data_IF_973635225901
#
_entry.id   IF_973635225901
#
_cell.length_a   1.000
_cell.length_b   1.000
_cell.length_c   1.000
_cell.angle_alpha   90.00
_cell.angle_beta   90.00
_cell.angle_gamma   90.00
#
_symmetry.space_group_name_H-M   'P 1'
#
loop_
_entity.id
_entity.type
_entity.pdbx_description
1 polymer ?
#
# COMPACT_ATOMS: atom_id res chain seq x y z
N UNK A 1 24.03 32.67 -37.05
CA UNK A 1 23.18 33.21 -36.16
C UNK A 1 22.63 31.66 -35.44
N UNK A 2 23.30 31.34 -34.59
CA UNK A 2 23.17 30.04 -34.23
C UNK A 2 24.07 30.26 -32.51
N UNK A 3 23.67 30.99 -31.70
CA UNK A 3 24.25 31.07 -30.50
C UNK A 3 23.37 31.23 -29.07
N UNK A 4 21.94 30.92 -29.11
CA UNK A 4 20.87 30.86 -28.52
C UNK A 4 20.76 29.86 -27.25
N UNK A 5 20.67 28.06 -28.17
CA UNK A 5 20.46 26.79 -27.44
C UNK A 5 21.25 26.97 -26.26
N UNK A 6 22.95 26.94 -26.29
CA UNK A 6 23.87 26.90 -25.18
C UNK A 6 23.57 27.28 -24.05
N UNK A 7 23.35 28.66 -24.15
CA UNK A 7 22.39 29.63 -23.00
C UNK A 7 21.91 29.62 -22.13
N UNK A 8 20.47 28.60 -22.34
CA UNK A 8 19.18 28.07 -21.81
C UNK A 8 19.52 27.11 -21.17
N UNK A 9 20.39 25.82 -21.39
CA UNK A 9 20.84 24.68 -20.87
C UNK A 9 21.65 24.98 -19.40
N UNK A 10 22.54 26.32 -20.00
CA UNK A 10 23.55 26.51 -19.11
C UNK A 10 23.25 27.37 -17.59
N UNK A 11 21.96 28.16 -18.03
CA UNK A 11 21.11 29.02 -16.96
C UNK A 11 20.36 27.87 -16.01
N UNK A 12 19.55 27.02 -17.20
CA UNK A 12 19.06 26.10 -16.61
C UNK A 12 19.34 25.04 -15.31
N UNK A 13 20.97 24.45 -15.63
CA UNK A 13 21.62 23.36 -15.07
C UNK A 13 22.18 24.51 -13.52
N UNK A 14 22.37 26.25 -13.83
CA UNK A 14 22.71 26.93 -12.71
C UNK A 14 21.47 26.68 -11.41
N UNK A 15 20.03 26.87 -12.15
CA UNK A 15 18.90 27.35 -11.16
C UNK A 15 19.04 26.03 -10.50
N UNK A 16 18.95 24.96 -11.17
CA UNK A 16 19.06 23.16 -10.44
C UNK A 16 19.60 23.05 -9.58
N UNK A 17 21.33 23.67 -9.38
CA UNK A 17 22.22 23.90 -8.70
C UNK A 17 21.70 24.40 -7.00
N UNK A 18 21.44 25.94 -7.32
CA UNK A 18 20.83 26.32 -6.92
C UNK A 18 19.90 25.87 -5.76
N UNK A 19 18.35 24.85 -6.12
CA UNK A 19 17.75 24.59 -5.44
C UNK A 19 18.22 23.73 -4.55
N UNK A 20 19.35 22.06 -5.57
CA UNK A 20 19.89 21.31 -4.66
C UNK A 20 20.59 21.88 -3.50
N UNK A 21 21.32 23.26 -3.39
CA UNK A 21 22.05 23.51 -1.82
C UNK A 21 21.01 24.16 -1.14
N UNK A 22 19.87 24.64 -1.24
CA UNK A 22 18.95 25.37 -0.75
C UNK A 22 18.42 24.27 0.05
N UNK A 23 17.47 23.17 -0.43
CA UNK A 23 17.37 21.92 -0.15
C UNK A 23 17.78 21.77 1.32
N UNK A 24 19.30 21.40 1.07
CA UNK A 24 19.89 20.62 2.32
C UNK A 24 20.23 21.94 3.25
N UNK A 25 20.45 22.61 2.97
CA UNK A 25 20.37 24.26 3.84
C UNK A 25 18.60 24.21 5.08
N UNK A 26 17.95 23.73 4.73
CA UNK A 26 16.59 23.57 5.35
C UNK A 26 15.74 22.48 5.62
N UNK A 27 17.02 20.88 6.02
CA UNK A 27 16.63 20.04 6.76
C UNK A 27 16.76 20.16 8.29
N UNK A 28 15.41 20.31 9.08
CA UNK A 28 15.59 20.43 10.20
C UNK A 28 16.08 19.05 10.85
N UNK A 29 17.20 19.13 11.58
CA UNK A 29 17.98 17.89 12.35
C UNK A 29 16.46 17.69 13.28
N UNK A 30 15.86 16.61 13.05
CA UNK A 30 14.96 16.10 14.32
C UNK A 30 15.86 15.36 15.84
N UNK A 31 15.89 16.60 16.67
CA UNK A 31 16.53 16.23 17.53
C UNK A 31 15.52 15.31 18.46
N UNK A 32 15.97 14.07 18.65
CA UNK A 32 14.78 12.72 19.27
C UNK A 32 15.39 13.13 20.44
N UNK A 33 14.52 13.57 21.18
CA UNK A 33 13.97 13.70 23.35
C UNK A 33 13.28 12.50 23.00
N UNK A 34 13.82 11.60 23.73
CA UNK A 34 12.87 10.60 24.51
C UNK A 34 12.61 11.25 25.61
N UNK A 35 10.77 11.03 25.24
CA UNK A 35 9.76 11.12 26.69
C UNK A 35 9.24 9.80 27.26
N UNK A 36 9.56 9.32 28.56
CA UNK A 36 9.11 8.17 28.98
C UNK A 36 7.38 8.48 29.04
N UNK A 37 6.81 7.77 28.45
CA UNK A 37 5.45 7.79 28.86
C UNK A 37 4.60 6.68 30.30
N UNK A 38 4.42 7.27 31.05
CA UNK A 38 4.12 6.85 32.18
C UNK A 38 2.56 5.80 31.84
N UNK A 39 2.43 4.66 32.30
CA UNK A 39 0.81 3.90 31.76
C UNK A 39 -0.04 3.86 33.18
N UNK A 40 -0.88 4.86 33.19
CA UNK A 40 -2.04 5.03 33.97
C UNK A 40 -3.61 4.12 33.51
N UNK A 41 -3.33 3.03 34.12
CA UNK A 41 -4.86 2.38 34.09
C UNK A 41 -5.80 3.34 34.45
N UNK A 42 -7.15 2.98 33.85
CA UNK A 42 -8.29 3.60 34.40
C UNK A 42 -9.00 2.17 33.80
N UNK A 43 -9.75 1.08 34.83
CA UNK A 43 -11.14 -0.18 34.86
C UNK A 43 -12.03 1.30 34.90
N UNK A 44 -12.59 1.33 34.25
CA UNK A 44 -14.19 1.63 33.99
C UNK A 44 -15.01 0.75 34.83
N UNK A 45 -15.57 0.57 36.22
CA UNK A 45 -16.57 -0.10 36.20
C UNK A 45 -18.03 0.46 36.79
N UNK A 46 -19.05 -0.62 35.82
CA UNK A 46 -20.35 -0.36 35.82
C UNK A 46 -21.16 0.07 37.07
N UNK A 47 -21.65 1.16 37.06
CA UNK A 47 -23.41 0.96 38.08
C UNK A 47 -23.92 2.34 37.25
N UNK A 48 -25.50 1.84 36.84
CA UNK A 48 -26.97 2.65 37.21
C UNK A 48 -27.36 2.15 35.83
N UNK A 49 -28.53 1.77 36.46
CA UNK A 49 -29.79 1.29 35.98
C UNK A 49 -30.74 0.37 36.06
N UNK A 50 -31.37 0.07 37.26
CA UNK A 50 -32.48 -0.62 37.55
C UNK A 50 -34.26 -0.13 37.37
N UNK A 51 -34.45 -1.36 37.47
CA UNK A 51 -35.95 -1.84 37.60
C UNK A 51 -36.52 -2.45 36.15
N UNK A 52 -37.13 -2.87 35.60
CA UNK A 52 -38.02 -3.89 35.89
C UNK A 52 -38.21 -5.65 35.22
N UNK A 53 -38.38 -6.46 36.05
CA UNK A 53 -39.25 -7.57 36.31
C UNK A 53 -38.13 -8.63 35.10
N UNK A 54 -37.60 -10.03 35.97
CA UNK A 54 -37.65 -10.99 36.00
C UNK A 54 -36.89 -11.93 34.67
N UNK A 55 -35.94 -12.29 34.93
CA UNK A 55 -34.78 -13.22 34.16
C UNK A 55 -33.50 -13.43 34.74
N UNK A 56 -32.91 -13.36 35.88
CA UNK A 56 -31.36 -14.01 36.01
C UNK A 56 -30.79 -14.58 34.81
N UNK A 57 -31.06 -13.96 34.07
CA UNK A 57 -29.94 -15.07 32.79
C UNK A 57 -28.43 -15.33 33.67
N UNK A 58 -28.08 -16.33 33.78
CA UNK A 58 -26.80 -16.38 33.88
C UNK A 58 -26.24 -15.95 32.66
N UNK A 59 -25.41 -14.23 32.77
CA UNK A 59 -24.84 -14.11 31.88
C UNK A 59 -23.19 -15.11 31.88
N UNK A 60 -23.52 -15.62 30.88
CA UNK A 60 -22.61 -16.94 30.38
C UNK A 60 -21.08 -15.95 30.27
N UNK A 61 -20.28 -16.24 30.84
CA UNK A 61 -19.44 -15.30 30.28
C UNK A 61 -18.69 -16.05 29.06
N UNK A 62 -18.65 -14.75 27.99
CA UNK A 62 -18.32 -14.66 27.28
C UNK A 62 -17.16 -15.80 26.28
N UNK A 63 -17.18 -16.18 25.62
CA UNK A 63 -15.95 -16.96 24.96
C UNK A 63 -15.01 -16.60 24.89
N UNK A 64 -13.97 -16.73 25.08
CA UNK A 64 -12.23 -15.96 25.26
C UNK A 64 -11.90 -16.28 24.12
N UNK A 65 -12.22 -17.63 23.06
CA UNK A 65 -11.53 -17.42 22.36
C UNK A 65 -12.48 -16.42 20.92
N UNK A 66 -13.70 -16.65 20.91
CA UNK A 66 -14.22 -14.90 20.73
C UNK A 66 -13.87 -13.71 20.67
N UNK A 67 -13.53 -13.38 22.10
CA UNK A 67 -13.20 -12.16 22.40
C UNK A 67 -11.60 -11.72 21.75
N UNK A 68 -10.87 -12.82 21.55
CA UNK A 68 -9.60 -12.55 21.25
C UNK A 68 -9.48 -12.32 19.74
N UNK A 69 -10.62 -13.49 18.91
CA UNK A 69 -10.74 -13.11 17.74
C UNK A 69 -11.47 -11.52 17.50
N UNK A 70 -12.25 -10.81 18.01
CA UNK A 70 -12.36 -9.60 17.87
C UNK A 70 -11.63 -8.84 18.40
N UNK A 71 -10.49 -8.63 19.27
CA UNK A 71 -9.05 -7.88 19.69
C UNK A 71 -8.08 -8.07 18.61
N UNK A 72 -8.29 -8.89 18.18
CA UNK A 72 -7.21 -9.10 16.80
C UNK A 72 -7.68 -8.38 15.54
N UNK A 73 -8.94 -8.71 15.23
CA UNK A 73 -9.48 -8.42 13.96
C UNK A 73 -9.09 -7.27 13.54
N UNK A 74 -8.60 -5.99 13.94
CA UNK A 74 -8.20 -4.91 12.82
C UNK A 74 -6.87 -5.36 12.71
N UNK A 75 -5.87 -5.80 13.45
CA UNK A 75 -4.63 -6.25 13.14
C UNK A 75 -4.32 -7.21 12.07
N UNK A 76 -5.49 -8.10 11.81
CA UNK A 76 -5.57 -9.22 10.78
C UNK A 76 -5.98 -8.60 9.61
N UNK A 77 -6.66 -7.97 9.39
CA UNK A 77 -7.78 -7.23 8.11
C UNK A 77 -6.54 -6.42 8.18
N UNK A 78 -6.03 -5.69 8.62
CA UNK A 78 -4.84 -4.64 8.69
C UNK A 78 -3.57 -4.88 7.82
N UNK A 79 -3.00 -6.15 8.43
CA UNK A 79 -2.20 -6.81 7.77
C UNK A 79 -2.48 -8.04 6.66
N UNK A 80 -3.39 -7.99 6.26
CA UNK A 80 -3.74 -8.79 4.74
C UNK A 80 -4.01 -8.22 3.28
N UNK A 81 -3.94 -6.59 4.06
CA UNK A 81 -3.34 -5.97 2.18
C UNK A 81 -2.37 -5.51 2.20
N UNK A 82 -2.13 -4.64 1.34
CA UNK A 82 -0.86 -3.72 1.39
C UNK A 82 -0.15 -2.86 2.85
N UNK A 83 0.52 -2.47 2.90
CA UNK A 83 1.32 -2.13 4.23
C UNK A 83 0.66 -0.86 4.61
N UNK A 84 0.29 0.30 4.00
CA UNK A 84 -0.13 1.37 3.19
C UNK A 84 -1.60 1.83 3.60
N UNK A 85 -1.93 0.30 3.33
CA UNK A 85 -4.12 0.13 3.20
C UNK A 85 -4.25 0.67 4.82
N UNK A 86 -5.46 1.05 5.22
CA UNK A 86 -5.92 1.77 6.68
C UNK A 86 -6.97 1.14 6.83
N UNK A 87 -7.13 0.37 8.12
CA UNK A 87 -8.50 -0.37 8.38
C UNK A 87 -9.37 1.27 9.04
N UNK A 88 -10.53 0.45 8.30
CA UNK A 88 -11.78 1.87 8.61
C UNK A 88 -12.58 1.65 9.43
N UNK A 89 -13.27 1.92 10.57
CA UNK A 89 -14.43 1.38 11.33
C UNK A 89 -13.65 0.33 11.97
N UNK A 90 -15.03 -0.70 12.40
CA UNK A 90 -14.85 -1.27 13.27
C UNK A 90 -14.88 -2.86 13.16
N UNK A 91 -13.09 -3.56 12.76
CA UNK A 91 -13.40 -4.75 11.75
C UNK A 91 -13.85 -5.72 13.15
N UNK A 92 -14.29 -7.25 12.64
CA UNK A 92 -15.25 -7.58 12.75
C UNK A 92 -14.49 -9.35 13.45
N UNK A 93 -14.41 -10.04 14.55
CA UNK A 93 -13.66 -11.44 14.51
C UNK A 93 -14.22 -12.25 14.87
N UNK A 94 -14.14 -13.28 14.53
CA UNK A 94 -15.29 -14.44 14.90
C UNK A 94 -14.72 -15.52 15.10
N UNK A 95 -14.57 -16.54 15.62
CA UNK A 95 -14.61 -18.34 15.67
C UNK A 95 -15.51 -19.24 15.41
N UNK A 96 -15.41 -19.91 14.95
CA UNK A 96 -16.50 -21.01 14.18
C UNK A 96 -16.08 -22.73 13.62
N UNK A 97 -16.75 -23.30 13.83
CA UNK A 97 -16.13 -24.65 13.14
C UNK A 97 -17.57 -25.39 11.64
N UNK A 98 -18.45 -24.20 11.32
CA UNK A 98 -19.78 -24.43 10.29
C UNK A 98 -19.20 -23.50 8.86
N UNK A 99 -20.59 -23.48 8.26
CA UNK A 99 -20.17 -22.16 7.35
C UNK A 99 -21.09 -20.99 8.09
N UNK A 100 -20.40 -20.00 7.50
CA UNK A 100 -20.83 -18.60 7.76
C UNK A 100 -21.23 -18.04 7.00
N UNK A 101 -21.61 -16.86 7.35
CA UNK A 101 -22.26 -15.67 5.76
C UNK A 101 -22.10 -14.19 6.88
N UNK A 102 -21.11 -14.36 5.54
CA UNK A 102 -20.91 -12.95 6.08
C UNK A 102 -22.02 -11.72 5.17
N UNK A 103 -22.28 -10.73 6.26
CA UNK A 103 -23.21 -9.36 6.18
C UNK A 103 -22.74 -8.45 5.60
N UNK A 104 -22.16 -8.14 4.21
CA UNK A 104 -20.79 -7.20 3.99
C UNK A 104 -22.02 -5.71 4.11
N UNK A 105 -21.60 -5.09 5.16
CA UNK A 105 -22.35 -3.69 5.23
C UNK A 105 -22.47 -2.86 4.35
N UNK A 106 -22.76 -1.41 4.65
CA UNK A 106 -22.83 -0.29 3.46
C UNK A 106 -20.63 0.28 4.00
N UNK A 107 -20.50 0.67 2.96
CA UNK A 107 -18.88 0.80 3.23
C UNK A 107 -19.02 2.31 4.07
N UNK A 108 -17.82 1.94 5.11
CA UNK A 108 -18.28 3.16 5.92
C UNK A 108 -17.10 4.55 4.91
N UNK A 109 -17.69 5.83 5.10
CA UNK A 109 -16.81 6.65 4.34
C UNK A 109 -15.97 6.68 4.45
N UNK A 110 -15.26 7.04 2.63
CA UNK A 110 -14.06 6.78 2.13
C UNK A 110 -12.92 5.20 2.17
N UNK A 111 -13.78 4.36 2.65
CA UNK A 111 -13.26 2.69 2.70
C UNK A 111 -13.91 2.69 0.95
N UNK A 112 -12.73 1.99 0.31
CA UNK A 112 -12.70 1.35 -0.60
C UNK A 112 -12.59 -0.10 -1.26
N UNK A 113 -12.18 -0.62 -0.12
CA UNK A 113 -11.82 -2.39 -0.04
C UNK A 113 -12.19 -2.79 1.24
N UNK A 114 -13.14 -3.99 0.70
CA UNK A 114 -13.82 -4.55 1.75
C UNK A 114 -12.45 -5.96 1.72
N UNK A 115 -12.28 -6.70 2.95
CA UNK A 115 -11.13 -7.91 2.48
C UNK A 115 -12.23 -8.58 4.25
N UNK A 116 -11.48 -9.94 3.71
CA UNK A 116 -11.26 -11.32 5.21
C UNK A 116 -10.62 -11.85 4.95
N UNK A 117 -10.19 -12.70 6.18
CA UNK A 117 -9.37 -13.69 6.51
C UNK A 117 -9.61 -14.40 7.50
N UNK A 118 -9.82 -15.82 7.24
CA UNK A 118 -9.77 -17.17 7.52
C UNK A 118 -8.35 -17.61 8.29
N UNK A 119 -8.26 -17.88 8.83
CA UNK A 119 -7.65 -18.73 9.65
C UNK A 119 -7.85 -20.07 10.43
N UNK A 120 -6.97 -20.82 9.87
CA UNK A 120 -7.68 -22.12 10.21
C UNK A 120 -7.06 -22.64 11.31
N UNK A 121 -8.08 -23.12 12.29
CA UNK A 121 -7.01 -23.54 13.44
C UNK A 121 -6.83 -25.18 14.01
N UNK A 122 -7.85 -25.82 13.20
CA UNK A 122 -7.95 -27.32 13.86
C UNK A 122 -8.83 -28.39 12.33
N UNK A 123 -7.93 -29.32 12.27
CA UNK A 123 -8.57 -30.20 11.13
C UNK A 123 -7.66 -29.30 9.85
N UNK A 124 -8.03 -29.56 8.59
CA UNK A 124 -7.95 -29.36 7.19
C UNK A 124 -9.46 -29.75 6.33
N UNK A 125 -9.70 -28.32 5.64
CA UNK A 125 -10.49 -29.10 4.98
C UNK A 125 -10.44 -27.90 3.53
N UNK A 126 -11.60 -27.55 3.03
CA UNK A 126 -11.77 -26.28 1.92
C UNK A 126 -12.52 -25.12 2.69
N UNK A 127 -12.17 -24.10 1.73
CA UNK A 127 -13.20 -22.73 2.22
C UNK A 127 -14.25 -22.66 0.80
N UNK A 128 -15.04 -22.91 0.54
CA UNK A 128 -15.20 -22.51 -0.69
C UNK A 128 -16.53 -20.96 -0.56
N UNK A 129 -16.03 -20.22 -1.21
CA UNK A 129 -16.43 -18.73 -1.17
C UNK A 129 -17.39 -18.36 -1.82
N UNK A 130 -18.83 -17.78 -1.79
CA UNK A 130 -19.78 -17.65 -2.67
C UNK A 130 -20.19 -16.63 -2.08
N UNK A 131 -20.24 -15.44 -3.11
CA UNK A 131 -20.60 -14.05 -3.28
C UNK A 131 -21.57 -13.82 -4.28
N UNK A 132 -22.84 -12.81 -3.86
CA UNK A 132 -23.39 -12.01 -5.07
C UNK A 132 -22.77 -11.18 -5.78
N UNK A 133 -22.20 -11.51 -6.82
CA UNK A 133 -21.66 -10.22 -7.46
C UNK A 133 -19.96 -10.83 -7.41
N UNK A 134 -19.55 -11.71 -7.16
CA UNK A 134 -18.31 -11.63 -7.25
C UNK A 134 -18.21 -13.40 -7.36
N UNK A 135 -16.74 -13.64 -8.07
CA UNK A 135 -16.52 -15.18 -8.81
C UNK A 135 -16.50 -16.26 -7.48
N UNK A 136 -17.29 -17.25 -7.80
CA UNK A 136 -17.05 -18.23 -6.71
C UNK A 136 -15.31 -18.76 -6.82
N UNK A 137 -14.98 -18.60 -5.36
CA UNK A 137 -13.41 -19.30 -4.85
C UNK A 137 -13.24 -20.77 -4.01
N UNK A 138 -12.37 -21.50 -4.14
CA UNK A 138 -12.14 -22.54 -3.23
C UNK A 138 -10.60 -22.62 -2.99
N UNK A 139 -10.58 -22.50 -1.53
CA UNK A 139 -8.76 -22.66 -1.26
C UNK A 139 -8.89 -23.91 -0.28
N UNK A 140 -7.87 -24.59 -0.31
CA UNK A 140 -7.50 -25.61 0.56
C UNK A 140 -7.08 -24.68 2.20
N UNK A 141 -7.34 -25.23 3.40
CA UNK A 141 -6.91 -24.82 4.30
C UNK A 141 -6.34 -25.54 5.22
N UNK A 142 -4.81 -25.85 5.62
CA UNK A 142 -4.43 -26.65 6.88
C UNK A 142 -4.51 -25.62 8.22
N UNK A 143 -4.68 -26.78 9.52
CA UNK A 143 -4.53 -25.40 10.63
C UNK A 143 -2.78 -25.02 10.41
N UNK A 144 -3.33 -23.37 11.05
CA UNK A 144 -2.08 -22.74 11.07
C UNK A 144 -2.12 -21.59 9.73
N UNK A 145 -2.97 -22.31 8.37
CA UNK A 145 -2.70 -21.58 7.30
C UNK A 145 -3.77 -20.60 7.25
N UNK A 146 -3.93 -19.34 6.56
CA UNK A 146 -4.34 -18.17 5.96
C UNK A 146 -5.50 -18.41 4.81
N UNK A 147 -6.87 -18.16 4.51
CA UNK A 147 -6.99 -17.68 3.33
C UNK A 147 -7.94 -16.62 3.31
N UNK A 148 -7.34 -15.81 2.18
CA UNK A 148 -7.85 -14.57 2.07
C UNK A 148 -8.54 -14.11 0.94
N UNK A 149 -9.98 -12.96 0.81
CA UNK A 149 -10.53 -12.42 -0.11
C UNK A 149 -10.31 -11.38 -0.22
N UNK A 150 -10.79 -10.42 -1.14
CA UNK A 150 -10.48 -8.71 -0.81
C UNK A 150 -11.69 -8.54 -2.34
N UNK A 151 -12.37 -7.18 -2.38
CA UNK A 151 -13.39 -6.83 -3.37
C UNK A 151 -13.27 -4.91 -2.99
N UNK A 152 -13.46 -5.07 -4.41
CA UNK A 152 -13.60 -3.44 -4.46
C UNK A 152 -14.80 -3.08 -3.71
N UNK A 153 -15.14 -1.57 -3.03
CA UNK A 153 -16.01 -1.49 -2.24
C UNK A 153 -17.37 -1.23 -3.03
N UNK A 154 -17.14 -0.32 -4.20
CA UNK A 154 -18.04 -0.73 -5.30
C UNK A 154 -18.93 -1.91 -5.51
N UNK A 155 -18.19 -3.25 -5.62
CA UNK A 155 -18.57 -4.49 -6.11
C UNK A 155 -19.38 -5.33 -4.77
N UNK A 156 -19.07 -4.83 -3.71
CA UNK A 156 -19.51 -5.79 -2.36
C UNK A 156 -19.89 -5.01 -1.47
N UNK A 157 -19.89 -3.98 -1.35
CA UNK A 157 -21.14 -2.93 -0.10
C UNK A 157 -22.63 -3.23 -0.36
N UNK A 158 -23.57 -3.75 0.71
CA UNK A 158 -24.83 -4.33 0.97
C UNK A 158 -24.93 -5.80 0.03
N UNK A 159 -23.73 -6.36 0.06
CA UNK A 159 -23.89 -8.07 -0.51
C UNK A 159 -23.51 -9.20 0.71
N UNK A 160 -23.97 -10.39 0.43
CA UNK A 160 -23.12 -11.36 1.10
C UNK A 160 -22.25 -12.36 0.46
N UNK A 161 -21.50 -12.40 1.48
CA UNK A 161 -20.33 -13.81 1.39
C UNK A 161 -21.30 -15.07 1.96
N UNK A 162 -21.01 -16.13 1.47
CA UNK A 162 -20.87 -17.51 1.98
C UNK A 162 -19.95 -18.20 2.12
N UNK A 163 -19.36 -18.69 3.38
CA UNK A 163 -18.28 -18.96 3.50
C UNK A 163 -18.38 -20.48 3.80
N UNK A 164 -18.90 -21.55 3.16
CA UNK A 164 -18.86 -22.52 3.25
C UNK A 164 -17.46 -23.51 3.96
N UNK A 165 -17.45 -24.63 4.89
CA UNK A 165 -16.17 -25.41 5.21
C UNK A 165 -16.64 -26.75 5.36
N UNK A 166 -15.60 -27.76 4.72
CA UNK A 166 -15.30 -29.04 4.75
C UNK A 166 -14.93 -29.50 5.99
N UNK A 167 -15.26 -30.80 6.09
CA UNK A 167 -14.52 -31.22 7.31
C UNK A 167 -14.84 -31.28 8.68
N UNK A 168 -13.71 -31.12 9.70
CA UNK A 168 -13.99 -30.80 10.73
C UNK A 168 -12.83 -29.60 10.79
N UNK A 169 -12.94 -28.52 10.06
CA UNK A 169 -12.57 -27.54 9.93
C UNK A 169 -12.60 -26.49 10.86
N UNK A 170 -12.13 -25.89 12.06
CA UNK A 170 -12.49 -24.73 12.65
C UNK A 170 -11.33 -23.48 12.23
N UNK A 171 -11.97 -22.43 12.42
CA UNK A 171 -11.78 -21.46 11.84
C UNK A 171 -12.17 -20.28 12.12
N UNK A 172 -10.82 -18.74 12.79
CA UNK A 172 -11.39 -17.89 12.87
C UNK A 172 -11.16 -16.70 12.16
N UNK A 173 -12.32 -16.35 11.80
CA UNK A 173 -12.55 -15.11 10.94
C UNK A 173 -12.42 -13.85 10.94
N UNK A 174 -11.58 -12.91 10.50
CA UNK A 174 -11.56 -11.42 10.63
C UNK A 174 -11.88 -10.82 9.29
N UNK A 175 -12.72 -9.69 9.58
CA UNK A 175 -13.20 -9.00 8.28
C UNK A 175 -13.18 -7.40 8.68
N UNK A 176 -13.46 -6.87 7.49
CA UNK A 176 -13.39 -5.59 7.78
C UNK A 176 -13.30 -3.99 6.46
N UNK A 177 -13.32 -3.04 6.80
CA UNK A 177 -12.79 -2.29 5.31
C UNK A 177 -11.92 -1.48 5.38
N UNK A 178 -11.16 -1.32 4.75
CA UNK A 178 -9.69 -0.77 4.41
C UNK A 178 -10.19 0.15 3.31
N UNK A 179 -9.15 1.47 3.45
CA UNK A 179 -8.99 2.37 2.63
C UNK A 179 -7.44 2.80 2.15
N UNK A 180 -7.61 2.79 0.89
CA UNK A 180 -6.11 3.06 0.49
C UNK A 180 -6.19 4.92 0.39
N UNK A 181 -5.11 5.54 1.24
CA UNK A 181 -4.33 6.41 1.32
C UNK A 181 -4.58 7.32 -0.13
N UNK A 182 -5.04 8.55 -0.03
CA UNK A 182 -4.72 9.45 -1.14
C UNK A 182 -3.30 9.52 -1.86
N UNK A 183 -2.94 8.54 -2.91
CA UNK A 183 -1.41 8.85 -3.74
C UNK A 183 -1.32 10.46 -3.57
N UNK A 184 0.44 10.80 -3.01
CA UNK A 184 0.67 12.04 -3.41
C UNK A 184 0.51 12.76 -4.56
N UNK A 185 0.35 14.04 -4.83
CA UNK A 185 0.58 14.62 -6.09
C UNK A 185 1.95 15.00 -6.34
N UNK A 186 2.30 14.86 -7.54
CA UNK A 186 3.27 15.06 -8.22
C UNK A 186 4.31 16.13 -7.35
N UNK A 187 5.38 16.42 -7.40
CA UNK A 187 6.25 17.18 -6.95
C UNK A 187 6.85 18.60 -7.92
N UNK A 188 7.08 19.53 -7.34
CA UNK A 188 7.17 20.70 -7.98
C UNK A 188 8.36 20.43 -9.18
N UNK A 189 9.39 20.04 -8.60
CA UNK A 189 10.24 19.45 -9.48
C UNK A 189 9.80 18.38 -10.31
N UNK A 190 8.99 17.50 -10.24
CA UNK A 190 8.65 16.69 -11.26
C UNK A 190 7.60 17.04 -12.44
N UNK A 191 6.86 18.09 -11.71
CA UNK A 191 6.07 19.46 -12.84
C UNK A 191 6.88 20.02 -14.04
N UNK A 192 7.78 20.62 -13.02
CA UNK A 192 8.65 21.48 -13.65
C UNK A 192 9.45 20.18 -14.99
N UNK A 193 9.68 19.59 -14.75
CA UNK A 193 10.41 18.52 -15.53
C UNK A 193 9.26 17.73 -17.02
N UNK A 194 8.43 17.98 -16.56
CA UNK A 194 7.04 17.80 -17.62
C UNK A 194 6.31 18.81 -18.72
N UNK A 195 6.61 19.72 -18.46
CA UNK A 195 5.87 20.81 -18.50
C UNK A 195 5.92 21.37 -19.81
N UNK A 196 7.28 21.10 -20.33
CA UNK A 196 7.74 21.30 -22.07
C UNK A 196 7.08 19.57 -22.58
N UNK A 197 6.81 18.72 -22.07
CA UNK A 197 6.47 17.22 -22.68
C UNK A 197 7.79 16.51 -23.09
N UNK A 198 9.22 17.00 -22.67
CA UNK A 198 10.45 16.29 -23.08
C UNK A 198 11.12 16.33 -22.00
N UNK A 199 11.64 15.08 -22.08
CA UNK A 199 11.93 14.98 -20.61
C UNK A 199 13.92 14.43 -20.91
N UNK A 200 14.75 15.06 -20.39
CA UNK A 200 15.87 15.59 -20.54
C UNK A 200 16.79 13.48 -19.34
N UNK A 201 17.46 13.40 -20.00
CA UNK A 201 18.35 12.36 -19.03
C UNK A 201 18.89 12.96 -17.66
N UNK A 202 19.49 14.10 -18.26
CA UNK A 202 19.73 15.07 -16.38
C UNK A 202 18.30 14.78 -15.57
N UNK A 203 17.29 15.69 -16.30
CA UNK A 203 16.09 15.43 -15.44
C UNK A 203 15.55 13.50 -14.95
N UNK A 204 15.43 12.94 -16.02
CA UNK A 204 15.08 11.38 -15.67
C UNK A 204 16.14 11.19 -14.41
N UNK A 205 17.67 11.19 -14.63
CA UNK A 205 18.32 10.72 -13.26
C UNK A 205 17.95 11.07 -12.10
N UNK A 206 17.77 12.59 -11.73
CA UNK A 206 17.08 14.10 -11.27
C UNK A 206 16.05 13.15 -10.54
N UNK A 207 14.88 12.85 -10.85
CA UNK A 207 13.75 12.38 -10.70
C UNK A 207 13.96 10.82 -10.01
N UNK A 208 14.60 10.17 -10.94
CA UNK A 208 15.20 8.82 -10.45
C UNK A 208 16.26 8.82 -9.02
N UNK A 209 16.73 9.64 -8.62
CA UNK A 209 17.30 10.42 -7.04
C UNK A 209 16.37 10.94 -6.13
N UNK A 210 15.78 12.02 -7.04
CA UNK A 210 14.74 12.29 -5.65
C UNK A 210 13.48 10.92 -5.40
N UNK A 211 13.24 10.13 -6.18
CA UNK A 211 12.71 9.04 -5.95
C UNK A 211 13.66 7.77 -4.58
N UNK A 212 14.65 8.11 -5.17
CA UNK A 212 15.83 7.20 -4.16
C UNK A 212 16.17 7.71 -2.55
N UNK A 213 15.90 8.99 -2.91
CA UNK A 213 15.61 10.07 -1.33
C UNK A 213 14.44 9.73 -0.61
N UNK A 214 13.55 9.92 -1.55
CA UNK A 214 11.77 9.31 -0.91
C UNK A 214 12.14 8.20 -0.20
N UNK A 215 11.76 7.27 -0.95
CA UNK A 215 12.24 5.83 -0.69
C UNK A 215 13.34 5.34 0.53
N UNK A 216 14.41 6.21 0.53
CA UNK A 216 15.24 5.96 1.89
C UNK A 216 14.75 6.30 3.09
N UNK A 217 14.06 7.84 2.89
CA UNK A 217 13.52 8.82 4.18
C UNK A 217 12.05 7.80 4.66
N UNK A 218 11.61 6.31 3.44
CA UNK A 218 10.62 5.82 4.60
C UNK A 218 11.41 4.37 5.04
N UNK A 219 12.71 4.31 5.09
CA UNK A 219 13.55 3.01 5.37
C UNK A 219 13.47 1.84 4.19
N UNK A 220 12.98 2.43 3.23
CA UNK A 220 12.98 1.69 2.02
C UNK A 220 14.38 1.66 0.87
N UNK A 221 14.88 0.54 0.08
CA UNK A 221 16.23 0.78 -0.94
C UNK A 221 15.93 0.09 -1.99
N UNK A 222 16.27 0.85 -2.74
CA UNK A 222 16.06 0.32 -4.54
C UNK A 222 17.48 -0.50 -4.92
N UNK A 223 18.00 -0.88 -3.59
CA UNK A 223 19.68 -1.50 -4.29
C UNK A 223 20.51 -0.52 -5.49
N UNK A 224 21.14 -0.92 -5.64
CA UNK A 224 22.21 -0.17 -6.76
C UNK A 224 21.66 -0.46 -8.45
N UNK A 225 21.97 1.10 -8.64
CA UNK A 225 20.77 0.76 -9.71
C UNK A 225 21.72 1.58 -10.68
N UNK A 226 22.33 0.39 -11.87
CA UNK A 226 23.54 1.52 -12.43
C UNK A 226 22.79 2.66 -14.04
N UNK A 227 23.40 3.96 -13.18
CA UNK A 227 23.49 5.19 -13.57
C UNK A 227 23.48 5.48 -15.48
N UNK A 228 24.38 4.14 -15.80
CA UNK A 228 24.58 4.55 -17.54
C UNK A 228 23.20 3.43 -18.14
N UNK A 229 22.22 2.85 -17.45
CA UNK A 229 21.34 2.80 -18.11
C UNK A 229 20.67 3.09 -18.57
N UNK A 230 19.59 3.07 -19.79
CA UNK A 230 18.38 3.78 -20.51
C UNK A 230 17.22 3.49 -19.50
N UNK A 231 16.83 2.17 -19.20
CA UNK A 231 15.67 1.82 -18.04
C UNK A 231 16.35 1.72 -16.73
N UNK A 232 15.31 1.64 -16.16
CA UNK A 232 15.33 1.90 -14.73
C UNK A 232 14.18 0.97 -14.17
N UNK A 233 13.79 -0.05 -13.57
CA UNK A 233 12.75 -0.86 -13.18
C UNK A 233 13.46 -0.98 -11.73
N UNK A 234 12.41 0.09 -10.94
CA UNK A 234 12.64 -0.10 -9.28
C UNK A 234 11.91 -1.12 -8.94
N UNK A 235 12.33 -2.04 -7.94
CA UNK A 235 11.97 -2.88 -7.36
C UNK A 235 12.35 -2.61 -5.93
N UNK A 236 11.30 -2.77 -4.50
CA UNK A 236 11.10 -2.41 -3.60
C UNK A 236 10.61 -3.47 -2.60
N UNK A 237 11.38 -3.71 -1.54
CA UNK A 237 10.19 -4.39 -0.77
C UNK A 237 8.85 -4.12 -0.72
N UNK A 238 8.37 -3.33 -0.01
CA UNK A 238 8.03 -2.39 -0.05
C UNK A 238 7.09 -1.95 -1.49
N UNK A 239 6.35 -2.42 -2.15
CA UNK A 239 5.55 -2.11 -3.34
C UNK A 239 4.93 -0.91 -3.24
N UNK A 240 4.35 -0.40 -2.09
CA UNK A 240 3.54 0.86 -1.72
C UNK A 240 4.23 1.90 -1.23
N UNK A 241 5.60 2.00 -0.64
CA UNK A 241 6.75 2.85 -0.75
C UNK A 241 7.24 3.16 -2.01
N UNK A 242 7.33 2.19 -2.87
CA UNK A 242 7.40 2.60 -4.01
C UNK A 242 6.46 3.57 -4.87
N UNK A 243 4.96 2.77 -5.19
CA UNK A 243 4.11 3.47 -5.22
C UNK A 243 3.55 5.23 -5.03
N UNK A 244 3.74 5.18 -3.94
CA UNK A 244 3.60 6.17 -3.44
C UNK A 244 4.76 7.52 -3.54
N UNK A 245 6.33 6.72 -3.03
CA UNK A 245 7.15 8.04 -3.99
C UNK A 245 7.37 7.99 -5.22
N UNK A 246 6.71 6.91 -6.29
CA UNK A 246 6.94 7.08 -7.67
C UNK A 246 5.94 8.39 -7.96
N UNK A 247 4.75 8.17 -7.05
CA UNK A 247 4.05 8.73 -7.82
C UNK A 247 4.28 10.63 -7.37
N UNK A 248 4.89 10.81 -6.52
CA UNK A 248 5.40 11.99 -5.75
C UNK A 248 6.34 12.66 -6.62
N UNK A 249 7.41 11.57 -7.13
CA UNK A 249 8.62 11.73 -7.49
C UNK A 249 9.15 11.84 -8.53
N UNK A 250 8.69 11.10 -9.66
CA UNK A 250 9.26 10.32 -10.73
C UNK A 250 8.35 9.54 -11.88
N UNK A 251 6.90 9.04 -11.52
CA UNK A 251 5.75 8.62 -12.35
C UNK A 251 5.75 8.89 -13.60
N UNK A 252 5.64 10.53 -13.78
CA UNK A 252 5.24 11.36 -14.45
C UNK A 252 6.33 11.85 -15.65
N UNK A 253 7.94 11.71 -14.92
CA UNK A 253 9.40 11.73 -15.69
C UNK A 253 9.17 10.61 -16.21
N UNK A 254 9.25 9.43 -15.78
CA UNK A 254 9.64 8.29 -16.40
C UNK A 254 8.75 8.08 -17.56
N UNK A 255 7.32 8.20 -17.48
CA UNK A 255 6.23 7.82 -18.30
C UNK A 255 6.83 8.84 -19.70
N UNK A 256 6.98 10.26 -19.24
CA UNK A 256 7.14 10.49 -20.70
C UNK A 256 8.61 10.24 -20.98
N UNK A 257 9.71 9.43 -20.52
CA UNK A 257 11.16 9.04 -20.93
C UNK A 257 11.09 8.02 -21.62
N UNK A 258 10.29 6.68 -21.33
CA UNK A 258 9.60 5.79 -21.96
C UNK A 258 9.10 5.41 -22.59
N UNK A 259 8.20 6.57 -23.24
CA UNK A 259 7.50 7.06 -24.51
C UNK A 259 8.54 7.34 -25.82
N UNK A 260 9.50 7.95 -25.32
CA UNK A 260 10.25 8.62 -26.19
C UNK A 260 11.44 7.23 -26.66
N UNK A 261 11.84 6.23 -25.39
CA UNK A 261 12.61 5.77 -24.99
C UNK A 261 12.23 3.93 -24.96
N UNK A 262 11.18 3.80 -26.18
CA UNK A 262 10.71 2.36 -26.20
C UNK A 262 11.30 1.16 -25.69
N UNK A 263 10.52 0.64 -24.65
CA UNK A 263 11.00 -0.61 -24.69
C UNK A 263 11.35 -2.00 -26.02
N UNK A 264 12.67 -2.49 -26.10
CA UNK A 264 12.63 -2.97 -26.99
C UNK A 264 11.88 -4.34 -26.96
N UNK A 265 11.34 -5.18 -28.27
CA UNK A 265 10.03 -6.03 -28.27
C UNK A 265 11.06 -7.37 -27.52
N UNK A 266 12.03 -7.66 -27.74
CA UNK A 266 12.69 -8.73 -26.86
C UNK A 266 13.44 -9.04 -25.60
N UNK A 267 12.15 -9.35 -24.81
CA UNK A 267 12.12 -8.97 -23.43
C UNK A 267 13.19 -10.83 -23.05
N UNK A 268 14.28 -10.26 -22.81
CA UNK A 268 14.94 -11.52 -22.32
C UNK A 268 16.23 -11.08 -20.67
N UNK A 269 14.49 -10.66 -20.31
CA UNK A 269 15.46 -10.34 -19.15
C UNK A 269 16.36 -8.73 -19.00
N UNK A 270 16.89 -8.75 -20.38
CA UNK A 270 17.96 -7.72 -20.12
C UNK A 270 17.76 -6.48 -20.10
N UNK A 271 16.83 -5.35 -19.68
CA UNK A 271 16.12 -4.65 -19.58
C UNK A 271 16.93 -3.60 -18.86
N UNK A 272 17.70 -3.48 -17.89
CA UNK A 272 18.33 -2.58 -17.25
C UNK A 272 20.05 -2.98 -17.39
N UNK A 273 20.09 -3.47 -18.49
CA UNK A 273 21.89 -3.51 -18.90
C UNK A 273 21.80 -2.31 -20.10
N UNK A 274 20.93 -2.12 -21.10
CA UNK A 274 20.91 -1.50 -22.19
C UNK A 274 21.57 0.29 -21.88
N UNK A 275 22.75 0.04 -22.53
CA UNK A 275 24.03 1.14 -21.97
C UNK A 275 23.11 2.07 -22.73
N UNK A 276 22.84 3.59 -22.74
CA UNK A 276 22.73 4.61 -23.23
C UNK A 276 23.70 5.30 -23.83
N UNK A 277 23.30 5.49 -25.36
CA UNK A 277 24.61 6.66 -25.95
C UNK A 277 24.30 7.74 -26.34
N UNK A 278 24.85 8.77 -25.30
CA UNK A 278 24.06 10.20 -25.46
C UNK A 278 24.64 10.69 -26.70
N UNK A 279 25.56 10.11 -27.73
CA UNK A 279 26.27 10.56 -29.26
C UNK A 279 24.91 10.05 -30.24
N UNK A 280 24.00 8.89 -29.63
CA UNK A 280 22.77 8.53 -30.69
C UNK A 280 22.10 9.15 -30.57
N UNK A 281 21.40 10.30 -29.34
CA UNK A 281 20.14 11.21 -29.09
C UNK A 281 21.05 12.36 -29.66
N UNK A 282 20.07 13.06 -31.03
CA UNK A 282 20.37 14.26 -31.43
C UNK A 282 20.04 15.74 -30.74
N UNK A 283 19.69 15.19 -29.90
CA UNK A 283 18.90 16.35 -28.87
C UNK A 283 20.10 16.29 -27.57
N UNK A 284 20.99 15.50 -27.31
CA UNK A 284 22.00 15.45 -26.39
C UNK A 284 23.09 15.29 -26.94
N UNK A 285 23.87 15.24 -28.15
CA UNK A 285 24.76 15.40 -28.55
C UNK A 285 25.92 16.97 -28.54
N UNK A 286 25.21 17.38 -27.78
CA UNK A 286 26.10 18.91 -27.47
C UNK A 286 26.80 19.14 -26.38
#
# INVERSE_FOLDING_TARGET
>A
MSTSTNRDTDDRDRALRALLVDTVEHTPRRRRRWRAATIAGAVVCVLGGAAAGGAITAAASPDPAALEAQSQAATVVGGSGATYLRVVGSPVGRVGSSDETISVGRAPARADTFTWVATCRTGSGEITERGSGVDDGKASCAAGSHVTGSYAASEIAGHRIRLSVDGDLGWTLSYGWLRTPPMPAASAAQDQATEDGVVTRSEYLAAFDRLQGCMTARGESLGRIPRSSLFVAPTAHDASVLDWCSASEWSAVDTLWQNEHPAPSSDDDSWGWQPYDPASDPRYAG
#
